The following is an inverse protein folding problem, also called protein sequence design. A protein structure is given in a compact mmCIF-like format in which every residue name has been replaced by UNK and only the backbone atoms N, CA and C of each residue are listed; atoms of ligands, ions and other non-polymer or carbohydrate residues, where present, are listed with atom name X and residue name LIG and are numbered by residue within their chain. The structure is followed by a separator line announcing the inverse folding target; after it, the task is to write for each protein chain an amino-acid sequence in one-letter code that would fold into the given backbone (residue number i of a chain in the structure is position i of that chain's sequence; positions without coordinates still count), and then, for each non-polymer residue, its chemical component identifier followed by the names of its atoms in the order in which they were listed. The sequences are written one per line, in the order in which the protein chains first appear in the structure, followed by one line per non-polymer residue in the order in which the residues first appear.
data_IF_550497101232
#
_entry.id   IF_550497101232
#
_cell.length_a   1.000
_cell.length_b   1.000
_cell.length_c   1.000
_cell.angle_alpha   90.00
_cell.angle_beta   90.00
_cell.angle_gamma   90.00
#
_symmetry.space_group_name_H-M   'P 1'
#
loop_
_entity.id
_entity.type
_entity.pdbx_description
1 polymer ?
#
# COMPACT_ATOMS: atom_id res chain seq x y z
N UNK A 1 13.89 14.00 -1.14
CA UNK A 1 13.03 13.28 -0.19
C UNK A 1 11.72 14.09 -0.33
N UNK A 2 10.32 13.34 -0.80
CA UNK A 2 8.89 13.59 -0.43
C UNK A 2 8.28 13.32 0.93
N UNK A 3 7.22 14.33 1.66
CA UNK A 3 6.92 14.20 2.59
C UNK A 3 5.22 13.80 2.39
N UNK A 4 4.36 13.55 3.28
CA UNK A 4 3.27 13.09 3.05
C UNK A 4 2.94 12.67 4.54
N UNK A 5 1.50 13.19 5.13
CA UNK A 5 0.98 13.00 6.42
C UNK A 5 -0.49 12.31 5.53
N UNK A 6 -0.61 10.94 6.74
CA UNK A 6 -1.85 10.06 6.83
C UNK A 6 -2.43 9.77 7.95
N UNK A 7 -3.02 10.00 8.42
CA UNK A 7 -3.69 10.30 9.77
C UNK A 7 -2.64 10.66 10.82
N UNK A 8 -1.88 10.03 11.44
CA UNK A 8 -0.97 10.53 12.63
C UNK A 8 0.45 9.90 11.85
N UNK A 9 0.72 9.30 11.13
CA UNK A 9 1.93 9.17 10.62
C UNK A 9 2.58 10.26 9.22
N UNK A 10 3.82 10.24 9.78
CA UNK A 10 4.39 11.12 8.54
C UNK A 10 5.25 10.07 7.36
N UNK A 11 5.15 10.17 6.27
CA UNK A 11 5.63 9.07 5.30
C UNK A 11 7.21 10.07 4.56
N UNK A 12 8.09 9.56 4.73
CA UNK A 12 8.93 9.84 4.22
C UNK A 12 9.67 9.12 3.36
N UNK A 13 9.63 9.48 2.03
CA UNK A 13 10.39 8.93 0.74
C UNK A 13 11.59 9.11 0.25
N UNK A 14 12.64 8.81 0.73
CA UNK A 14 14.06 9.14 0.09
C UNK A 14 13.96 9.13 -1.35
N UNK A 15 15.38 9.51 -1.94
CA UNK A 15 15.96 9.42 -3.38
C UNK A 15 15.88 8.52 -4.15
N UNK A 16 15.58 7.08 -4.07
CA UNK A 16 15.73 6.03 -4.43
C UNK A 16 14.23 5.77 -4.85
N UNK A 17 13.67 6.79 -4.06
CA UNK A 17 11.75 6.84 -4.34
C UNK A 17 11.86 7.99 -5.38
N UNK A 18 12.02 7.58 -7.03
CA UNK A 18 12.06 8.30 -8.11
C UNK A 18 10.53 9.32 -8.10
N UNK A 19 9.43 8.45 -7.79
CA UNK A 19 7.88 8.70 -7.77
C UNK A 19 6.77 8.04 -7.07
N UNK A 20 6.51 9.25 -6.44
CA UNK A 20 5.57 8.72 -5.64
C UNK A 20 4.40 9.84 -5.57
N UNK A 21 3.10 9.04 -4.77
CA UNK A 21 2.08 10.61 -4.71
C UNK A 21 0.82 9.56 -4.08
N UNK A 22 0.04 10.07 -3.43
CA UNK A 22 -1.01 9.70 -2.67
C UNK A 22 -1.84 9.52 -3.66
N UNK A 23 -2.27 8.21 -3.98
CA UNK A 23 -3.17 7.60 -4.96
C UNK A 23 -4.56 7.97 -4.80
N UNK A 24 -5.21 7.85 -3.56
CA UNK A 24 -6.24 7.83 -3.54
C UNK A 24 -7.45 9.35 -3.32
N UNK A 25 -6.01 10.29 -2.83
CA UNK A 25 -5.81 11.66 -3.33
C UNK A 25 -6.20 12.41 -5.10
N UNK A 26 -5.60 11.36 -5.84
CA UNK A 26 -5.33 11.79 -7.08
C UNK A 26 -6.84 12.24 -7.66
N UNK A 27 -6.68 13.46 -8.90
CA UNK A 27 -8.16 13.71 -9.54
C UNK A 27 -8.72 12.71 -10.10
N UNK A 28 -7.62 11.81 -10.88
CA UNK A 28 -8.08 10.59 -11.86
C UNK A 28 -8.89 9.29 -10.77
N UNK A 29 -8.75 9.17 -9.50
CA UNK A 29 -8.85 8.44 -8.72
C UNK A 29 -10.18 8.64 -8.32
N UNK A 30 -10.37 9.54 -7.85
CA UNK A 30 -11.66 10.56 -7.27
C UNK A 30 -12.55 10.86 -8.25
N UNK A 31 -12.26 10.90 -9.72
CA UNK A 31 -13.09 10.96 -10.57
C UNK A 31 -13.76 9.56 -10.56
N UNK A 32 -12.93 8.52 -10.49
CA UNK A 32 -13.52 7.04 -10.63
C UNK A 32 -14.31 6.53 -9.32
N UNK A 33 -13.96 7.41 -7.86
CA UNK A 33 -14.62 6.56 -6.74
C UNK A 33 -15.71 7.76 -6.94
N UNK A 34 -15.54 8.81 -7.37
CA UNK A 34 -17.23 9.90 -7.40
C UNK A 34 -18.36 9.29 -8.44
N UNK A 35 -17.77 8.13 -9.32
CA UNK A 35 -18.48 7.73 -10.57
C UNK A 35 -19.08 6.30 -9.89
N UNK A 36 -18.30 5.63 -9.17
CA UNK A 36 -18.41 4.75 -9.14
C UNK A 36 -18.19 3.72 -7.77
N UNK A 37 -19.82 3.91 -6.89
CA UNK A 37 -19.78 3.57 -5.59
C UNK A 37 -18.71 2.38 -5.41
N UNK A 38 -18.25 2.36 -4.08
CA UNK A 38 -17.30 1.16 -3.68
C UNK A 38 -16.21 0.61 -4.02
N UNK A 39 -15.68 1.62 -5.26
CA UNK A 39 -14.00 1.89 -5.26
C UNK A 39 -12.74 1.92 -4.84
N UNK A 40 -12.16 1.17 -4.76
CA UNK A 40 -11.04 1.36 -3.25
C UNK A 40 -9.71 1.97 -3.89
N UNK A 41 -8.91 2.60 -3.40
CA UNK A 41 -7.82 2.82 -4.30
C UNK A 41 -6.65 2.84 -2.96
N UNK A 42 -5.41 1.91 -3.07
CA UNK A 42 -4.29 2.31 -2.49
C UNK A 42 -3.90 3.65 -1.94
N UNK A 43 -3.63 4.00 -0.75
CA UNK A 43 -3.21 5.38 -0.39
C UNK A 43 -2.38 5.44 -0.90
N UNK A 44 -1.26 5.16 -1.48
CA UNK A 44 0.08 5.81 -2.13
C UNK A 44 0.50 4.92 -3.42
N UNK A 45 0.92 4.88 -4.38
CA UNK A 45 2.01 4.37 -5.79
C UNK A 45 3.03 4.90 -5.66
N UNK A 46 4.28 4.52 -6.24
CA UNK A 46 5.20 4.48 -6.32
C UNK A 46 6.47 3.74 -7.20
N UNK A 47 7.19 4.49 -7.56
CA UNK A 47 8.34 3.85 -8.78
C UNK A 47 9.56 4.14 -7.54
N UNK A 48 10.34 2.96 -7.67
CA UNK A 48 11.80 3.13 -7.06
C UNK A 48 12.91 2.21 -7.81
N UNK A 49 13.72 3.46 -7.93
CA UNK A 49 15.28 3.06 -9.17
C UNK A 49 14.98 2.88 -10.47
N UNK A 50 13.61 3.61 -10.76
CA UNK A 50 13.03 3.32 -12.01
C UNK A 50 12.39 1.57 -12.77
N UNK A 51 12.74 0.73 -11.97
CA UNK A 51 12.31 -0.25 -11.59
C UNK A 51 11.73 -1.00 -11.04
N UNK A 52 10.94 -0.32 -9.98
CA UNK A 52 10.07 -1.13 -9.27
C UNK A 52 8.98 -0.64 -9.31
N UNK A 53 7.56 -0.89 -8.89
CA UNK A 53 6.11 -0.52 -9.31
C UNK A 53 6.26 -1.04 -7.84
N UNK A 54 5.65 -0.34 -6.68
CA UNK A 54 4.86 -0.49 -5.30
C UNK A 54 3.98 0.04 -5.00
N UNK A 55 2.92 -0.57 -4.46
CA UNK A 55 1.64 -0.38 -4.02
C UNK A 55 1.76 0.18 -2.50
N UNK A 56 0.95 1.27 -1.67
CA UNK A 56 1.24 1.19 -0.26
C UNK A 56 0.18 1.43 0.40
N UNK A 57 -0.36 0.48 0.56
CA UNK A 57 -1.78 0.84 2.21
C UNK A 57 -1.28 0.59 3.42
N UNK A 58 -1.87 1.67 4.03
CA UNK A 58 -1.90 2.11 5.35
C UNK A 58 -3.19 2.09 6.45
N UNK A 59 -2.50 0.97 7.25
CA UNK A 59 -3.88 1.13 8.26
C UNK A 59 -3.36 0.98 10.01
N UNK A 60 -3.36 1.89 10.19
CA UNK A 60 -3.03 2.41 11.96
C UNK A 60 -4.51 1.97 12.78
N UNK A 61 -4.16 0.74 13.53
CA UNK A 61 -4.93 -0.18 14.85
C UNK A 61 -4.34 0.63 15.82
N UNK A 62 -4.27 1.45 15.98
CA UNK A 62 -3.91 1.63 17.45
C UNK A 62 -5.01 2.43 17.96
N UNK A 63 -4.97 1.84 19.64
CA UNK A 63 -6.12 2.16 20.11
C UNK A 63 -7.39 1.35 19.83
N UNK A 64 -7.43 1.14 19.05
CA UNK A 64 -9.00 -0.13 18.13
C UNK A 64 -8.73 -1.25 18.16
N UNK A 65 -7.41 -2.10 19.18
CA UNK A 65 -7.20 -3.64 19.24
C UNK A 65 -8.42 -4.71 19.08
N UNK A 66 -9.41 -4.52 19.86
CA UNK A 66 -10.38 -5.36 20.30
C UNK A 66 -11.15 -5.29 18.53
N UNK A 67 -11.51 -4.41 18.04
CA UNK A 67 -12.46 -4.00 16.96
C UNK A 67 -11.65 -5.04 15.66
N UNK A 68 -10.32 -4.47 15.85
CA UNK A 68 -9.32 -4.86 14.28
C UNK A 68 -9.06 -6.44 14.81
N UNK A 69 -8.86 -6.66 16.25
CA UNK A 69 -8.40 -8.01 15.84
C UNK A 69 -9.46 -9.37 15.31
N UNK A 70 -10.58 -9.07 15.28
CA UNK A 70 -11.53 -9.37 14.05
C UNK A 70 -11.33 -9.62 12.32
N UNK A 71 -10.70 -8.63 12.32
CA UNK A 71 -10.62 -8.12 10.73
C UNK A 71 -9.29 -9.01 10.54
N UNK A 72 -7.98 -9.20 11.31
CA UNK A 72 -7.67 -10.05 10.75
C UNK A 72 -7.27 -11.64 11.02
N UNK A 73 -8.21 -11.61 12.04
CA UNK A 73 -8.19 -13.34 12.00
C UNK A 73 -9.48 -13.58 10.80
N UNK A 74 -10.31 -13.20 10.59
CA UNK A 74 -11.44 -13.31 9.41
C UNK A 74 -10.88 -13.14 7.92
N UNK A 75 -9.74 -12.50 7.97
CA UNK A 75 -9.01 -12.16 6.33
C UNK A 75 -9.46 -10.85 5.80
N UNK A 76 -10.68 -10.28 6.49
CA UNK A 76 -11.53 -9.18 5.66
C UNK A 76 -10.74 -7.63 5.00
N UNK A 77 -9.42 -7.80 6.31
CA UNK A 77 -8.39 -6.75 6.05
C UNK A 77 -7.56 -7.29 4.76
N UNK A 78 -7.13 -8.60 4.58
CA UNK A 78 -6.70 -8.50 3.20
C UNK A 78 -7.49 -8.57 2.28
N UNK A 79 -8.85 -8.93 2.22
CA UNK A 79 -9.65 -8.75 1.13
C UNK A 79 -10.11 -7.34 0.60
N UNK A 80 -10.25 -6.96 1.66
CA UNK A 80 -10.16 -4.70 1.17
C UNK A 80 -8.65 -4.48 0.68
N UNK A 81 -7.81 -5.07 1.15
CA UNK A 81 -6.63 -4.78 0.35
C UNK A 81 -6.42 -4.91 -1.29
N UNK A 82 -6.89 -6.60 -1.14
CA UNK A 82 -6.81 -6.99 -2.63
C UNK A 82 -7.84 -6.58 -3.27
N UNK A 83 -8.65 -5.91 -3.15
CA UNK A 83 -9.72 -4.90 -3.51
C UNK A 83 -9.10 -3.15 -3.89
N UNK A 84 -8.22 -2.96 -3.18
CA UNK A 84 -7.88 -1.94 -3.38
C UNK A 84 -6.59 -2.01 -4.27
N UNK A 85 -6.00 -2.90 -4.45
CA UNK A 85 -5.07 -2.86 -5.46
C UNK A 85 -5.53 -3.57 -6.90
N UNK A 86 -6.73 -4.13 -7.28
CA UNK A 86 -7.07 -4.24 -8.13
C UNK A 86 -7.89 -3.03 -8.85
N UNK A 87 -8.64 -2.06 -7.89
CA UNK A 87 -9.37 -1.06 -8.68
C UNK A 87 -8.33 -0.26 -8.92
N UNK A 88 -6.86 -0.14 -7.70
CA UNK A 88 -5.78 0.86 -8.42
C UNK A 88 -5.58 0.73 -9.93
N UNK A 89 -5.38 -0.73 -9.97
CA UNK A 89 -4.61 -1.64 -11.15
C UNK A 89 -5.78 -0.30 -12.57
N UNK A 90 -6.69 -0.97 -11.95
CA UNK A 90 -7.93 -1.00 -13.15
C UNK A 90 -8.29 1.44 -13.56
N UNK A 91 -7.66 1.60 -12.47
CA UNK A 91 -8.00 3.28 -12.58
C UNK A 91 -6.57 4.07 -13.38
N UNK A 92 -5.27 3.20 -12.88
CA UNK A 92 -4.12 3.85 -13.75
C UNK A 92 -4.06 3.38 -15.44
N UNK A 93 -4.88 2.04 -15.45
CA UNK A 93 -5.85 1.75 -17.36
C UNK A 93 -6.41 3.48 -17.48
N UNK A 94 -7.83 3.32 -16.78
CA UNK A 94 -8.21 4.28 -17.24
C UNK A 94 -7.92 5.42 -17.39
N UNK A 95 -7.19 5.77 -16.23
CA UNK A 95 -6.38 7.48 -16.35
C UNK A 95 -5.71 7.36 -17.57
N UNK A 96 -4.60 6.44 -17.93
CA UNK A 96 -4.25 6.72 -18.94
C UNK A 96 -5.08 7.17 -20.39
N UNK A 97 -6.16 6.94 -20.39
CA UNK A 97 -7.22 7.17 -21.41
C UNK A 97 -7.78 8.53 -21.24
N UNK A 98 -7.95 8.79 -20.38
CA UNK A 98 -9.02 9.81 -20.23
C UNK A 98 -8.91 11.06 -19.05
N UNK A 99 -7.54 11.12 -18.69
CA UNK A 99 -6.59 11.52 -17.30
C UNK A 99 -6.09 13.02 -19.08
N UNK A 100 -6.35 13.99 -17.85
CA UNK A 100 -5.53 15.49 -18.66
C UNK A 100 -4.38 15.66 -18.58
N UNK A 101 -3.96 14.61 -18.17
CA UNK A 101 -2.21 14.30 -17.76
C UNK A 101 -1.30 12.87 -17.87
N UNK A 102 -1.78 12.78 -19.57
CA UNK A 102 -1.85 10.96 -19.19
C UNK A 102 -0.26 10.82 -18.81
N UNK A 103 0.50 11.75 -19.26
CA UNK A 103 2.20 11.37 -19.07
C UNK A 103 2.51 11.19 -17.62
N UNK A 104 2.22 11.46 -16.42
CA UNK A 104 1.85 11.33 -15.46
C UNK A 104 2.01 9.61 -14.64
N UNK A 105 1.10 8.82 -16.07
CA UNK A 105 0.58 7.75 -15.69
C UNK A 105 1.43 6.83 -16.39
N UNK A 106 2.52 7.28 -17.32
CA UNK A 106 3.29 6.59 -18.49
C UNK A 106 4.06 5.37 -17.47
N UNK A 107 5.18 6.28 -16.76
CA UNK A 107 6.12 5.18 -15.91
C UNK A 107 5.25 4.15 -15.07
N UNK A 108 4.28 4.65 -14.78
CA UNK A 108 3.85 3.26 -13.88
C UNK A 108 3.02 2.30 -14.71
N UNK A 109 2.23 2.15 -15.97
CA UNK A 109 2.14 1.93 -16.85
C UNK A 109 3.21 0.76 -17.46
N UNK A 110 4.61 1.81 -17.87
CA UNK A 110 5.75 1.10 -18.47
C UNK A 110 5.93 -0.45 -17.32
N UNK A 111 6.34 0.10 -16.39
CA UNK A 111 6.46 -1.19 -15.54
C UNK A 111 5.25 -1.63 -14.95
N UNK A 112 3.91 -1.39 -14.89
CA UNK A 112 2.58 -2.63 -14.83
C UNK A 112 3.07 -3.11 -15.90
N UNK A 113 3.05 -2.95 -17.30
CA UNK A 113 2.92 -4.13 -18.17
C UNK A 113 3.93 -4.75 -18.56
N UNK A 114 5.48 -4.19 -17.87
CA UNK A 114 6.71 -5.23 -18.30
C UNK A 114 6.76 -6.57 -17.23
N UNK A 115 6.30 -7.71 -17.77
CA UNK A 115 6.34 -9.05 -16.94
C UNK A 115 7.53 -9.27 -16.10
N UNK A 116 8.49 -8.93 -16.03
CA UNK A 116 10.00 -8.21 -15.51
C UNK A 116 10.15 -7.76 -14.42
N UNK A 117 9.24 -6.62 -14.20
CA UNK A 117 9.33 -5.84 -13.31
C UNK A 117 8.65 -6.16 -12.07
N UNK A 118 9.31 -5.90 -10.97
CA UNK A 118 9.11 -6.38 -9.67
C UNK A 118 8.06 -5.37 -9.73
N UNK A 119 6.31 -6.49 -9.05
CA UNK A 119 5.50 -5.11 -8.72
C UNK A 119 5.34 -5.56 -6.78
N UNK A 120 5.38 -4.59 -5.86
CA UNK A 120 5.65 -4.40 -4.46
C UNK A 120 3.91 -4.22 -4.08
N UNK A 121 3.33 -5.40 -3.22
CA UNK A 121 2.36 -5.01 -2.48
C UNK A 121 2.55 -4.70 -0.83
N UNK A 122 2.70 -3.35 -0.22
CA UNK A 122 3.25 -3.29 1.24
C UNK A 122 1.76 -2.87 1.77
N UNK A 123 1.20 -3.52 2.89
CA UNK A 123 0.39 -3.33 4.09
C UNK A 123 1.29 -2.48 4.99
N UNK A 124 1.40 -1.78 5.52
CA UNK A 124 1.80 -0.70 6.24
C UNK A 124 0.99 -0.78 7.28
N UNK A 125 1.20 -1.85 8.74
CA UNK A 125 -0.10 -2.06 10.11
C UNK A 125 0.65 -1.62 11.12
N UNK A 126 0.41 -0.35 11.10
CA UNK A 126 0.67 -0.35 12.52
C UNK A 126 -0.18 -0.50 13.89
N UNK A 127 0.12 -1.20 15.41
CA UNK A 127 -0.29 -2.02 16.10
C UNK A 127 -0.21 -1.16 17.15
N UNK A 128 -0.62 -1.48 18.47
CA UNK A 128 -0.06 -1.03 19.62
C UNK A 128 0.81 -1.85 20.04
N UNK A 129 2.02 -1.82 20.81
CA UNK A 129 3.54 -1.84 21.05
C UNK A 129 2.94 -2.47 21.86
N UNK A 130 3.53 -4.47 21.85
CA UNK A 130 2.71 -5.42 22.61
C UNK A 130 4.12 -5.59 23.49
N UNK A 131 3.79 -5.76 24.91
CA UNK A 131 5.23 -6.58 25.40
C UNK A 131 5.74 -7.87 24.70
N UNK A 132 7.01 -7.94 25.01
CA UNK A 132 8.18 -8.58 24.34
C UNK A 132 7.29 -10.36 24.48
N UNK A 133 6.45 -11.22 25.26
CA UNK A 133 6.29 -12.16 25.31
C UNK A 133 4.49 -12.17 23.78
N UNK A 134 4.64 -11.49 23.60
CA UNK A 134 3.56 -11.12 22.27
C UNK A 134 4.07 -10.43 20.81
N UNK A 135 5.55 -10.23 21.20
CA UNK A 135 6.44 -9.81 19.94
C UNK A 135 6.15 -11.41 18.61
N UNK A 136 6.04 -12.72 19.46
CA UNK A 136 6.51 -14.02 18.14
C UNK A 136 4.79 -13.96 17.86
N UNK A 137 3.85 -13.49 18.26
CA UNK A 137 2.20 -13.47 18.13
C UNK A 137 1.89 -13.05 17.03
N UNK A 138 2.06 -11.49 17.08
CA UNK A 138 2.35 -10.88 16.24
C UNK A 138 3.10 -10.89 14.81
N UNK A 139 4.17 -11.67 14.89
CA UNK A 139 5.06 -12.10 13.42
C UNK A 139 4.31 -13.43 12.70
N UNK A 140 3.90 -13.81 14.04
CA UNK A 140 2.65 -15.31 12.80
C UNK A 140 1.23 -14.36 12.58
N UNK A 141 0.93 -13.31 13.00
CA UNK A 141 -0.34 -13.16 12.34
C UNK A 141 0.24 -12.08 10.50
N UNK A 142 1.14 -11.49 10.66
CA UNK A 142 2.14 -10.95 9.65
C UNK A 142 2.14 -12.04 8.40
N UNK A 143 2.83 -13.03 9.05
CA UNK A 143 3.04 -14.26 8.21
C UNK A 143 1.44 -14.54 7.63
N UNK A 144 0.95 -14.80 8.25
CA UNK A 144 -0.24 -15.57 7.90
C UNK A 144 -1.20 -14.15 7.06
N UNK A 145 -1.24 -12.78 7.87
CA UNK A 145 -1.46 -11.82 6.64
C UNK A 145 -0.86 -11.87 5.52
N UNK A 146 0.24 -11.99 4.98
CA UNK A 146 1.37 -12.07 3.47
C UNK A 146 0.97 -13.36 2.34
N UNK A 147 0.83 -14.52 3.69
CA UNK A 147 0.38 -15.77 2.62
C UNK A 147 -0.91 -15.33 2.13
N UNK A 148 -1.75 -15.28 2.95
CA UNK A 148 -3.25 -14.52 2.20
C UNK A 148 -3.28 -13.48 1.15
N UNK A 149 -2.67 -12.21 1.32
CA UNK A 149 -2.44 -11.49 0.42
C UNK A 149 -1.56 -12.10 -0.70
N UNK A 150 -0.76 -12.83 -0.39
CA UNK A 150 0.00 -13.59 -1.67
C UNK A 150 -1.19 -14.35 -2.45
N UNK A 151 -2.03 -14.89 -2.08
CA UNK A 151 -2.83 -16.19 -2.58
C UNK A 151 -3.61 -14.83 -3.69
N UNK A 152 -4.24 -14.00 -2.35
CA UNK A 152 -5.53 -13.22 -3.49
C UNK A 152 -4.97 -12.25 -4.31
N UNK A 153 -3.84 -11.99 -4.49
CA UNK A 153 -2.85 -10.70 -5.66
C UNK A 153 -1.86 -11.75 -6.44
N UNK A 154 -2.25 -13.35 -6.39
CA UNK A 154 -1.49 -14.14 -7.69
C UNK A 154 -1.64 -13.58 -8.85
N UNK A 155 -3.10 -12.84 -9.54
CA UNK A 155 -3.44 -12.90 -10.26
C UNK A 155 -2.06 -11.35 -10.86
N UNK A 156 -1.45 -10.83 -10.21
CA UNK A 156 -0.65 -9.61 -10.24
C UNK A 156 0.63 -9.84 -9.96
N UNK A 157 0.52 -10.24 -8.57
CA UNK A 157 2.31 -10.47 -7.88
C UNK A 157 1.53 -11.19 -6.40
N UNK A 158 2.95 -12.28 -6.33
CA UNK A 158 3.51 -12.52 -5.14
C UNK A 158 4.27 -11.72 -4.06
N UNK A 159 4.54 -10.56 -4.76
CA UNK A 159 5.81 -9.75 -3.77
C UNK A 159 4.91 -8.93 -3.13
N UNK A 160 5.04 -9.36 -1.92
CA UNK A 160 4.21 -8.75 -0.16
C UNK A 160 4.78 -8.54 0.88
N UNK A 161 4.64 -7.98 1.48
CA UNK A 161 4.96 -7.17 2.91
C UNK A 161 4.11 -6.60 3.14
N UNK A 162 4.28 -7.26 4.69
CA UNK A 162 3.48 -6.48 6.16
C UNK A 162 4.49 -5.81 6.69
N UNK A 163 4.24 -4.58 6.99
CA UNK A 163 5.09 -3.55 7.41
C UNK A 163 4.72 -2.62 8.59
N UNK A 164 5.54 -2.00 9.76
CA UNK A 164 5.11 -1.10 10.07
C UNK A 164 6.54 -0.59 10.45
N UNK A 165 6.42 0.58 11.77
CA UNK A 165 7.76 1.09 12.18
C UNK A 165 9.00 0.40 12.90
N UNK A 166 8.19 -0.58 13.35
CA UNK A 166 9.30 -1.54 13.99
C UNK A 166 9.83 -2.90 13.09
N UNK A 167 9.66 -3.06 11.85
CA UNK A 167 9.83 -3.53 10.60
C UNK A 167 9.42 -3.00 9.30
N UNK A 168 10.52 -1.85 9.28
CA UNK A 168 10.19 -1.00 7.74
C UNK A 168 10.45 -2.55 6.47
N UNK A 169 10.26 -1.83 5.34
CA UNK A 169 9.70 -2.70 4.06
C UNK A 169 11.21 -2.89 3.96
N UNK A 170 11.46 -4.05 3.52
CA UNK A 170 12.96 -4.64 2.99
C UNK A 170 13.01 -4.68 1.55
N UNK A 171 11.98 -4.67 0.68
CA UNK A 171 11.55 -4.35 -0.59
C UNK A 171 11.26 -2.87 -1.22
N UNK A 172 11.03 -1.91 -0.44
CA UNK A 172 11.52 -1.00 -0.63
C UNK A 172 12.18 0.34 -0.08
N UNK A 173 13.42 0.14 0.71
CA UNK A 173 14.01 0.94 1.74
C UNK A 173 13.68 1.90 2.00
N UNK A 174 13.66 2.99 0.46
CA UNK A 174 13.31 4.16 0.85
C UNK A 174 12.05 5.12 1.81
N UNK A 175 11.29 4.06 2.04
CA UNK A 175 9.99 4.63 2.94
C UNK A 175 10.84 4.58 4.28
N UNK A 176 10.78 5.69 5.08
CA UNK A 176 10.57 5.86 6.28
C UNK A 176 9.57 6.81 6.88
N UNK A 177 8.91 5.99 8.50
CA UNK A 177 7.55 6.25 8.71
C UNK A 177 8.22 6.63 10.22
N UNK A 178 7.30 8.31 10.48
CA UNK A 178 7.37 8.41 12.19
C UNK A 178 5.75 8.83 12.50
N UNK A 179 5.90 9.03 13.69
CA UNK A 179 4.80 9.94 14.31
C UNK A 179 4.89 11.26 14.31
N UNK A 180 3.43 11.89 14.01
CA UNK A 180 3.00 12.93 13.52
C UNK A 180 3.34 13.80 14.58
N UNK A 181 4.20 15.00 14.99
CA UNK A 181 4.40 15.40 16.56
C UNK A 181 3.06 16.09 16.49
N UNK A 182 2.29 15.55 17.93
CA UNK A 182 1.12 16.48 18.39
C UNK A 182 1.21 18.07 18.81
#
# INVERSE_FOLDING_TARGET
MKHFTEGKLVFMFNTSIIQTFQFDKHVDYQKASNALQQTKGVDFLGIQDETVLFFLEIKDFRGARIQNKKRLETGELTTEVGHKVRDSVACMIGANHTSSDPQHWHPYLKLLFNPTTPIWVILWLETDVVAQHKIQKQKVNDQTLRHDLKRKLRWLTTKVEVCSQNNPPRSVPGVQVINSKT
#
